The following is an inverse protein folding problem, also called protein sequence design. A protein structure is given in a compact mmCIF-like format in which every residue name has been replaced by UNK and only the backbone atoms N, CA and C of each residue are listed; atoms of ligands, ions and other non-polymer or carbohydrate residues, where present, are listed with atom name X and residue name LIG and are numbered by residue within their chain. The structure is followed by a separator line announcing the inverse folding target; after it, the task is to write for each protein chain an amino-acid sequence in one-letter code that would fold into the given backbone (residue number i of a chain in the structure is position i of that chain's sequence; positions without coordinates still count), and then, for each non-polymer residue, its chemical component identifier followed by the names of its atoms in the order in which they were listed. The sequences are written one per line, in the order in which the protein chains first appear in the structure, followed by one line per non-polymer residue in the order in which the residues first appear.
data_IF_626676213201
#
_entry.id   IF_626676213201
#
_cell.length_a   1.000
_cell.length_b   1.000
_cell.length_c   1.000
_cell.angle_alpha   90.00
_cell.angle_beta   90.00
_cell.angle_gamma   90.00
#
_symmetry.space_group_name_H-M   'P 1'
#
loop_
_entity.id
_entity.type
_entity.pdbx_description
1 polymer ?
#
# COMPACT_ATOMS: atom_id res chain seq x y z
N UNK A 1 5.03 17.31 -17.04
CA UNK A 1 5.48 18.47 -15.94
C UNK A 1 4.42 17.81 -14.97
N UNK A 2 5.24 17.01 -13.58
CA UNK A 2 4.96 16.23 -12.41
C UNK A 2 3.81 17.51 -11.93
N UNK A 3 1.98 16.83 -11.81
CA UNK A 3 1.74 17.55 -10.78
C UNK A 3 1.17 17.35 -9.46
N UNK A 4 1.31 16.56 -9.10
CA UNK A 4 1.26 15.88 -7.36
C UNK A 4 1.97 14.72 -7.22
N UNK A 5 2.84 14.27 -5.73
CA UNK A 5 2.98 12.93 -5.46
C UNK A 5 1.97 12.69 -4.29
N UNK A 6 1.67 11.64 -4.17
CA UNK A 6 0.84 10.99 -2.78
C UNK A 6 2.19 9.64 -2.50
N UNK A 7 2.27 9.37 -0.91
CA UNK A 7 2.18 8.39 -0.42
C UNK A 7 1.08 8.04 0.94
N UNK A 8 1.28 6.76 0.11
CA UNK A 8 0.00 6.04 0.94
C UNK A 8 0.54 4.72 1.73
N UNK A 9 1.04 5.08 3.09
CA UNK A 9 1.22 4.15 3.69
C UNK A 9 0.24 2.91 4.46
N UNK A 10 0.50 1.71 4.50
CA UNK A 10 -0.14 0.42 5.01
C UNK A 10 0.80 0.14 5.76
N UNK A 11 0.33 -0.19 6.51
CA UNK A 11 1.14 -1.25 8.02
C UNK A 11 0.50 -2.82 7.48
N UNK A 12 1.31 -3.30 7.88
CA UNK A 12 1.02 -4.92 8.54
C UNK A 12 1.93 -5.07 9.79
N UNK A 13 1.08 -5.98 10.86
CA UNK A 13 1.67 -6.36 11.91
C UNK A 13 1.39 -7.89 12.36
N UNK A 14 1.76 -8.37 13.28
CA UNK A 14 0.97 -10.04 13.52
C UNK A 14 0.70 -9.52 14.90
N UNK A 15 -0.46 -10.32 15.36
CA UNK A 15 -0.68 -10.65 16.56
C UNK A 15 -0.79 -12.24 17.36
N UNK A 16 0.32 -12.05 18.01
CA UNK A 16 0.69 -13.60 18.65
C UNK A 16 -0.40 -14.61 19.24
N UNK A 17 -1.25 -13.73 19.89
CA UNK A 17 -2.09 -14.29 20.97
C UNK A 17 -3.27 -14.92 19.99
N UNK A 18 -4.01 -14.09 18.69
CA UNK A 18 -4.69 -15.35 17.95
C UNK A 18 -4.55 -15.27 16.89
N UNK A 19 -2.75 -15.20 16.36
CA UNK A 19 -2.08 -15.98 15.36
C UNK A 19 -2.61 -15.10 14.03
N UNK A 20 -2.87 -14.10 14.19
CA UNK A 20 -3.60 -13.41 13.01
C UNK A 20 -2.27 -12.25 12.22
N UNK A 21 -2.35 -12.15 11.31
CA UNK A 21 -2.58 -10.60 10.59
C UNK A 21 -2.94 -9.64 10.44
N UNK A 22 -2.46 -8.71 10.78
CA UNK A 22 -3.36 -7.37 10.81
C UNK A 22 -2.58 -6.56 9.82
N UNK A 23 -3.58 -6.01 8.79
CA UNK A 23 -3.18 -4.78 7.74
C UNK A 23 -3.96 -3.21 7.99
N UNK A 24 -3.29 -2.74 8.26
CA UNK A 24 -4.15 -1.42 8.38
C UNK A 24 -3.68 0.02 7.73
N UNK A 25 -4.58 1.10 7.79
CA UNK A 25 -4.45 2.10 6.84
C UNK A 25 -4.62 2.89 8.03
N UNK A 26 -3.07 3.82 8.26
CA UNK A 26 -3.03 4.84 9.41
C UNK A 26 -3.78 6.43 8.82
N UNK A 27 -3.96 6.37 7.47
CA UNK A 27 -4.62 7.75 6.93
C UNK A 27 -6.37 7.29 7.47
N UNK A 28 -7.15 5.94 7.47
CA UNK A 28 -8.21 5.73 8.09
C UNK A 28 -8.14 5.60 9.32
N UNK A 29 -9.65 6.41 9.57
CA UNK A 29 -10.13 6.09 11.03
C UNK A 29 -10.57 4.57 11.39
N UNK A 30 -9.96 3.73 12.27
CA UNK A 30 -10.64 2.33 12.37
C UNK A 30 -10.61 1.33 11.51
N UNK A 31 -9.39 1.53 10.26
CA UNK A 31 -9.65 0.93 9.45
C UNK A 31 -8.03 -0.33 9.83
N UNK A 32 -8.71 -1.90 10.15
CA UNK A 32 -7.90 -2.57 10.60
C UNK A 32 -8.45 -4.27 9.84
N UNK A 33 -7.58 -4.92 9.23
CA UNK A 33 -8.37 -6.09 8.58
C UNK A 33 -7.53 -7.21 8.94
N UNK A 34 -7.99 -8.53 9.51
CA UNK A 34 -7.28 -9.63 10.52
C UNK A 34 -7.35 -10.99 9.24
N UNK A 35 -6.14 -11.44 9.29
CA UNK A 35 -6.32 -12.50 8.19
C UNK A 35 -5.87 -13.61 8.36
N UNK A 36 -5.73 -14.68 8.90
CA UNK A 36 -5.44 -16.14 9.23
C UNK A 36 -4.36 -16.13 8.49
N UNK A 37 -3.87 -16.27 7.03
CA UNK A 37 -2.32 -16.49 6.86
C UNK A 37 -1.63 -14.99 6.44
N UNK A 38 -0.62 -14.61 6.28
CA UNK A 38 0.36 -14.10 5.63
C UNK A 38 0.74 -13.86 4.23
N UNK A 39 -0.08 -15.35 3.68
CA UNK A 39 -0.61 -14.72 2.16
C UNK A 39 -1.63 -13.89 1.71
N UNK A 40 -2.58 -14.23 2.39
CA UNK A 40 -3.83 -13.03 2.08
C UNK A 40 -4.05 -11.91 2.62
N UNK A 41 -2.92 -11.43 3.62
CA UNK A 41 -2.72 -10.13 4.39
C UNK A 41 -1.75 -9.55 3.34
N UNK A 42 -0.23 -10.27 2.72
CA UNK A 42 0.24 -9.56 1.81
C UNK A 42 -0.64 -9.14 0.14
N UNK A 43 -1.35 -9.78 -0.04
CA UNK A 43 -2.42 -9.98 -1.19
C UNK A 43 -3.94 -8.53 -0.66
N UNK A 44 -3.75 -8.71 0.30
CA UNK A 44 -4.81 -7.10 0.19
C UNK A 44 -3.86 -5.78 0.71
N UNK A 45 -3.10 -6.09 0.73
CA UNK A 45 -1.98 -4.67 1.04
C UNK A 45 -1.64 -4.56 -0.66
N UNK A 46 -2.07 -4.95 -1.70
CA UNK A 46 -2.30 -5.24 -2.81
C UNK A 46 -3.33 -4.01 -3.35
N UNK A 47 -4.40 -4.41 -2.91
CA UNK A 47 -5.63 -4.09 -2.88
C UNK A 47 -5.91 -3.05 -2.75
N UNK A 48 -6.28 -1.94 -3.39
CA UNK A 48 -6.81 -0.46 -2.91
C UNK A 48 -8.21 -0.63 -3.57
N UNK A 49 -9.18 -0.06 -2.80
CA UNK A 49 -10.40 0.77 -3.20
C UNK A 49 -10.66 1.96 -3.07
N UNK A 50 -11.19 2.67 -3.86
CA UNK A 50 -11.88 4.16 -3.37
C UNK A 50 -10.65 5.06 -2.91
N UNK A 51 -9.49 5.05 -3.64
CA UNK A 51 -8.03 5.68 -3.39
C UNK A 51 -8.88 7.26 -3.70
N UNK A 52 -9.11 8.18 -2.31
CA UNK A 52 -9.14 9.43 -2.99
C UNK A 52 -7.83 10.48 -3.11
N UNK A 53 -7.13 11.06 -3.96
CA UNK A 53 -6.35 11.37 -4.17
C UNK A 53 -5.97 13.07 -4.03
N UNK A 54 -6.12 14.46 -3.08
CA UNK A 54 -6.26 15.43 -3.71
C UNK A 54 -5.33 16.34 -4.02
N UNK A 55 -6.04 16.75 -4.99
CA UNK A 55 -4.83 17.48 -6.01
C UNK A 55 -4.72 18.82 -5.65
N UNK A 56 -3.25 19.87 -5.57
CA UNK A 56 -2.88 20.89 -4.99
C UNK A 56 -3.53 21.84 -5.90
N UNK A 57 -4.04 21.70 -7.23
CA UNK A 57 -4.85 22.62 -8.14
C UNK A 57 -5.68 21.83 -9.29
N UNK A 58 -6.51 22.22 -9.47
CA UNK A 58 -7.74 22.06 -10.65
C UNK A 58 -6.75 21.28 -11.91
N UNK A 59 -7.38 20.15 -12.57
CA UNK A 59 -6.03 19.77 -13.74
C UNK A 59 -6.80 20.70 -14.93
N UNK A 60 -5.96 21.23 -15.73
CA UNK A 60 -6.26 21.83 -16.67
C UNK A 60 -7.33 21.08 -18.25
N UNK A 61 -8.26 21.16 -18.66
CA UNK A 61 -9.30 20.71 -19.45
C UNK A 61 -8.70 20.43 -20.68
N UNK A 62 -7.30 20.93 -21.09
CA UNK A 62 -6.31 20.92 -21.88
C UNK A 62 -5.47 20.21 -22.68
N UNK A 63 -5.92 18.86 -21.13
CA UNK A 63 -4.15 18.20 -21.30
C UNK A 63 -5.07 16.99 -20.85
N UNK A 64 -3.88 15.83 -21.26
CA UNK A 64 -3.85 14.41 -21.56
C UNK A 64 -2.89 13.86 -19.86
N UNK A 65 -3.49 13.45 -18.71
CA UNK A 65 -2.40 13.16 -17.44
C UNK A 65 -2.44 11.73 -17.40
N UNK A 66 -1.77 11.55 -16.55
CA UNK A 66 -1.47 10.10 -16.59
C UNK A 66 -0.95 9.35 -15.15
N UNK A 67 -2.18 8.75 -14.38
CA UNK A 67 -1.51 8.26 -13.03
C UNK A 67 -0.30 7.31 -13.22
N UNK A 68 0.75 7.76 -12.40
CA UNK A 68 1.82 6.08 -11.91
C UNK A 68 1.22 5.99 -10.98
N UNK A 69 1.15 4.38 -10.53
CA UNK A 69 1.35 4.34 -9.08
C UNK A 69 2.67 2.75 -9.21
N UNK A 70 2.96 2.47 -7.95
CA UNK A 70 3.92 1.27 -7.64
C UNK A 70 3.16 0.96 -5.92
N UNK A 71 3.65 -0.10 -5.78
CA UNK A 71 3.92 -0.65 -4.40
C UNK A 71 4.91 -1.03 -4.15
N UNK A 72 5.79 -0.81 -2.99
CA UNK A 72 6.58 -1.25 -2.18
C UNK A 72 6.21 -1.85 -0.96
N UNK A 73 7.11 -2.85 -0.26
CA UNK A 73 6.81 -3.57 1.14
C UNK A 73 8.51 -3.32 1.56
N UNK A 74 8.44 -2.00 2.62
CA UNK A 74 9.81 -1.61 3.14
C UNK A 74 10.02 -2.59 4.55
N UNK A 75 11.13 -3.25 4.12
CA UNK A 75 11.35 -4.92 5.36
C UNK A 75 11.67 -3.76 6.70
N UNK A 76 12.18 -2.85 6.53
CA UNK A 76 13.03 -1.92 7.46
C UNK A 76 12.44 -1.15 8.42
N UNK A 77 10.74 -0.94 8.09
CA UNK A 77 9.54 -0.74 8.68
C UNK A 77 8.98 -1.76 9.20
N UNK A 78 8.74 -2.61 9.11
CA UNK A 78 7.94 -3.88 9.58
C UNK A 78 7.98 -4.57 10.91
N UNK A 79 7.41 -4.39 12.03
CA UNK A 79 7.49 -4.62 13.59
C UNK A 79 8.63 -5.24 13.53
N UNK A 80 9.21 -5.21 14.79
CA UNK A 80 10.99 -5.68 15.32
C UNK A 80 10.63 -7.66 15.31
N UNK A 81 9.07 -7.98 15.40
CA UNK A 81 8.97 -9.42 15.73
C UNK A 81 9.30 -9.84 14.13
N UNK A 82 8.41 -8.62 13.19
CA UNK A 82 8.57 -9.90 11.67
C UNK A 82 9.60 -9.55 11.11
N UNK A 83 10.25 -8.55 11.35
CA UNK A 83 11.88 -8.37 10.62
C UNK A 83 12.55 -9.09 10.06
N UNK A 84 13.37 -10.57 10.98
CA UNK A 84 14.18 -11.71 10.74
C UNK A 84 13.47 -12.57 9.61
N UNK A 85 12.08 -12.99 9.76
CA UNK A 85 11.76 -13.61 9.24
C UNK A 85 11.98 -12.90 8.08
N UNK A 86 11.33 -11.88 7.19
CA UNK A 86 11.11 -11.45 6.30
C UNK A 86 12.68 -11.17 5.31
N UNK A 87 13.43 -10.95 6.05
CA UNK A 87 14.86 -11.22 5.39
C UNK A 87 14.82 -12.38 4.85
N UNK A 88 14.56 -13.50 5.42
CA UNK A 88 14.42 -14.81 5.09
C UNK A 88 13.82 -15.37 4.03
N UNK A 89 12.74 -14.79 3.96
CA UNK A 89 11.31 -15.10 3.08
C UNK A 89 11.29 -14.26 1.85
N UNK A 90 11.30 -14.72 0.78
CA UNK A 90 10.60 -14.05 -0.69
C UNK A 90 9.53 -13.71 -0.68
N UNK A 91 8.77 -14.38 0.07
CA UNK A 91 7.23 -13.85 -0.10
C UNK A 91 7.03 -12.00 0.37
N UNK A 92 8.14 -11.97 1.53
CA UNK A 92 7.80 -10.29 1.95
C UNK A 92 8.69 -9.29 0.80
N UNK A 93 9.36 -9.70 -0.26
CA UNK A 93 9.98 -8.97 -0.77
C UNK A 93 8.83 -8.50 -1.99
N UNK A 94 8.35 -7.52 -1.70
CA UNK A 94 7.24 -6.56 -2.47
C UNK A 94 7.32 -5.50 -3.19
N UNK A 95 7.72 -5.72 -4.97
CA UNK A 95 7.62 -4.37 -5.14
C UNK A 95 7.05 -4.32 -6.49
N UNK A 96 6.51 -3.75 -6.73
CA UNK A 96 5.67 -4.29 -7.89
C UNK A 96 6.54 -3.24 -8.74
N UNK A 97 5.91 -3.53 -10.44
CA UNK A 97 6.32 -1.99 -11.32
C UNK A 97 5.16 -0.81 -11.37
N UNK A 98 5.79 0.20 -11.94
CA UNK A 98 4.48 1.04 -11.98
C UNK A 98 4.05 0.63 -12.74
N UNK A 99 2.88 0.77 -12.93
CA UNK A 99 1.81 1.18 -13.32
C UNK A 99 1.00 2.41 -13.57
N UNK A 100 0.31 2.31 -14.86
CA UNK A 100 0.56 3.46 -15.42
C UNK A 100 -1.59 3.66 -16.12
N UNK A 101 -1.97 4.84 -15.76
CA UNK A 101 -3.32 4.87 -16.34
C UNK A 101 -3.68 6.08 -16.84
N UNK A 102 -4.34 6.03 -18.38
CA UNK A 102 -4.32 7.93 -18.82
C UNK A 102 -5.88 8.37 -17.89
N UNK A 103 -5.69 9.77 -17.44
CA UNK A 103 -6.86 10.12 -16.64
C UNK A 103 -7.97 10.76 -17.54
N UNK A 104 -9.24 10.15 -17.05
CA UNK A 104 -10.35 10.63 -17.97
C UNK A 104 -10.65 12.08 -16.79
N UNK A 105 -10.80 13.09 -17.38
CA UNK A 105 -11.09 14.20 -16.46
C UNK A 105 -12.35 15.04 -17.08
#
# INVERSE_FOLDING_TARGET
KEVAIWTVPIVISYKPVSDEYVVSRPDLLNHEEAFDSQHEALERLGVFNDLSLPLPSPLADDRQYILEARIKLELGQLPAMMRPLAYFSSSWHLNSKWTEWPLEH
#
